data_IF_318094724020
#
_entry.id   IF_318094724020
#
_cell.length_a   1.000
_cell.length_b   1.000
_cell.length_c   1.000
_cell.angle_alpha   90.00
_cell.angle_beta   90.00
_cell.angle_gamma   90.00
#
_symmetry.space_group_name_H-M   'P 1'
#
loop_
_entity.id
_entity.type
_entity.pdbx_description
1 polymer ?
#
# COMPACT_ATOMS: atom_id res chain seq x y z
N UNK A 1 1.03 -18.41 -10.81
CA UNK A 1 2.37 -17.79 -11.58
C UNK A 1 2.59 -18.54 -13.31
N UNK A 2 1.57 -18.07 -13.83
CA UNK A 2 1.04 -19.30 -14.54
C UNK A 2 2.34 -17.91 -16.16
N UNK A 3 3.13 -19.10 -16.72
CA UNK A 3 4.05 -18.41 -18.03
C UNK A 3 3.04 -18.42 -18.74
N UNK A 4 2.04 -17.23 -19.29
CA UNK A 4 1.98 -17.12 -20.60
C UNK A 4 3.12 -17.05 -21.60
N UNK A 5 3.77 -18.19 -21.99
CA UNK A 5 4.20 -18.43 -23.69
C UNK A 5 3.57 -18.02 -24.17
N UNK A 6 3.86 -17.08 -25.13
CA UNK A 6 3.67 -16.17 -26.07
C UNK A 6 4.24 -16.56 -27.97
N UNK A 7 3.03 -17.39 -27.74
CA UNK A 7 2.86 -18.46 -29.29
C UNK A 7 3.29 -17.17 -30.32
N UNK A 8 4.42 -16.73 -30.75
CA UNK A 8 4.83 -15.53 -31.59
C UNK A 8 4.63 -16.14 -33.08
N UNK A 9 3.22 -15.74 -33.26
CA UNK A 9 2.74 -16.20 -35.09
C UNK A 9 4.40 -15.70 -36.00
N UNK A 10 4.42 -16.53 -37.10
CA UNK A 10 5.41 -16.03 -37.59
C UNK A 10 4.62 -15.23 -38.51
N UNK A 11 3.73 -14.89 -38.67
CA UNK A 11 3.46 -13.44 -39.27
C UNK A 11 3.22 -12.10 -38.39
N UNK A 12 3.89 -12.60 -37.11
CA UNK A 12 3.89 -10.73 -36.62
C UNK A 12 5.08 -9.84 -36.66
N UNK A 13 4.77 -9.51 -37.68
CA UNK A 13 5.87 -8.46 -38.20
C UNK A 13 6.00 -7.25 -37.79
N UNK A 14 5.11 -7.21 -36.60
CA UNK A 14 4.52 -5.83 -35.45
C UNK A 14 5.70 -6.03 -34.40
N UNK A 15 5.95 -6.95 -33.91
CA UNK A 15 6.64 -7.16 -32.81
C UNK A 15 8.03 -7.24 -32.58
N UNK A 16 8.97 -6.82 -33.97
CA UNK A 16 10.51 -7.12 -33.85
C UNK A 16 10.92 -5.27 -32.98
N UNK A 17 12.40 -5.91 -32.40
CA UNK A 17 13.05 -4.58 -31.76
C UNK A 17 12.73 -3.28 -33.48
N UNK A 18 13.11 -1.94 -32.68
CA UNK A 18 13.55 -1.33 -34.28
C UNK A 18 14.96 -1.25 -34.67
N UNK A 19 15.76 -2.19 -33.87
CA UNK A 19 17.54 -2.25 -34.98
C UNK A 19 17.00 -3.25 -35.83
N UNK A 20 15.66 -4.11 -36.00
CA UNK A 20 15.86 -5.01 -36.96
C UNK A 20 15.53 -4.89 -37.88
N UNK A 21 13.91 -3.49 -38.29
CA UNK A 21 13.77 -2.75 -39.26
C UNK A 21 14.59 -2.05 -39.80
N UNK A 22 15.35 -1.46 -38.79
CA UNK A 22 16.54 -0.11 -39.24
C UNK A 22 17.63 -1.22 -40.49
N UNK A 23 17.87 -2.76 -39.85
CA UNK A 23 19.08 -3.46 -40.51
C UNK A 23 18.13 -3.97 -41.55
N UNK A 24 16.89 -4.28 -42.09
CA UNK A 24 16.42 -4.53 -42.85
C UNK A 24 15.66 -2.89 -44.21
N UNK A 25 15.87 -2.52 -43.34
CA UNK A 25 15.97 -1.18 -44.37
C UNK A 25 16.88 -0.87 -45.14
N UNK A 26 18.19 -1.18 -44.00
CA UNK A 26 19.69 -0.83 -44.63
C UNK A 26 20.37 -2.14 -45.59
N UNK A 27 19.49 -3.27 -45.43
CA UNK A 27 19.72 -4.64 -46.60
C UNK A 27 18.64 -4.26 -47.44
N UNK A 28 17.91 -3.93 -47.65
CA UNK A 28 16.70 -3.35 -49.45
C UNK A 28 18.00 -2.44 -49.82
N UNK A 29 18.70 -1.36 -49.14
CA UNK A 29 19.57 -0.30 -50.54
C UNK A 29 20.37 -1.10 -50.70
N UNK A 30 20.86 -1.71 -49.85
CA UNK A 30 22.00 -2.84 -50.08
C UNK A 30 22.00 -3.88 -51.69
N UNK A 31 20.89 -4.55 -51.17
CA UNK A 31 20.33 -5.63 -52.51
C UNK A 31 19.72 -4.99 -53.57
N UNK A 32 19.34 -3.95 -53.40
CA UNK A 32 18.37 -3.02 -54.68
C UNK A 32 19.32 -2.53 -55.00
N UNK A 33 20.78 -1.56 -54.63
CA UNK A 33 22.06 -1.99 -55.36
C UNK A 33 22.78 -2.61 -56.53
N UNK A 34 22.47 -3.74 -55.70
CA UNK A 34 23.18 -5.01 -56.12
C UNK A 34 22.42 -5.28 -57.65
N UNK A 35 21.18 -5.16 -57.52
CA UNK A 35 19.99 -5.95 -58.65
C UNK A 35 20.55 -4.85 -59.92
N UNK A 36 20.37 -3.57 -59.06
CA UNK A 36 20.51 -2.36 -60.45
C UNK A 36 22.00 -2.33 -61.55
N UNK A 37 22.85 -2.90 -60.07
CA UNK A 37 24.13 -2.73 -60.92
C UNK A 37 24.40 -4.52 -62.16
N UNK A 38 23.94 -5.18 -61.39
CA UNK A 38 23.89 -6.71 -62.39
C UNK A 38 23.08 -6.66 -62.91
N UNK A 39 21.86 -6.46 -63.00
CA UNK A 39 20.85 -7.03 -63.92
C UNK A 39 20.40 -5.96 -64.81
N UNK A 40 20.43 -4.64 -64.07
CA UNK A 40 20.05 -3.81 -65.09
C UNK A 40 20.77 -2.19 -65.63
N UNK A 41 21.86 -2.50 -65.71
CA UNK A 41 22.76 -1.45 -65.58
C UNK A 41 22.54 -0.52 -66.72
N UNK A 42 22.24 -1.30 -67.80
CA UNK A 42 21.89 -0.70 -68.99
C UNK A 42 20.55 -0.36 -69.35
N UNK A 43 19.69 -0.36 -68.46
CA UNK A 43 18.45 -0.24 -68.79
C UNK A 43 18.38 1.75 -68.11
N UNK A 44 19.15 2.22 -67.99
CA UNK A 44 19.24 3.57 -67.52
C UNK A 44 19.07 4.53 -68.98
N UNK A 45 17.97 5.72 -68.93
CA UNK A 45 18.58 6.38 -69.73
C UNK A 45 20.27 7.07 -69.84
N UNK A 46 20.75 7.20 -70.61
CA UNK A 46 22.07 7.12 -71.44
C UNK A 46 23.22 6.13 -71.21
N UNK A 47 24.21 6.20 -70.54
CA UNK A 47 25.35 5.38 -70.46
C UNK A 47 25.09 4.03 -69.21
N UNK A 48 25.55 3.46 -69.53
CA UNK A 48 25.42 1.98 -68.46
C UNK A 48 25.94 2.50 -66.72
N UNK A 49 25.20 2.44 -66.03
CA UNK A 49 25.23 2.72 -64.45
C UNK A 49 26.26 2.18 -63.62
N UNK A 50 27.63 2.65 -63.17
CA UNK A 50 28.41 2.23 -62.50
C UNK A 50 27.48 1.17 -61.12
N UNK A 51 28.97 1.15 -59.96
CA UNK A 51 28.18 0.57 -58.80
C UNK A 51 28.36 1.67 -57.71
N UNK A 52 28.18 2.89 -58.01
CA UNK A 52 28.58 4.11 -57.01
C UNK A 52 27.21 4.89 -57.53
N UNK A 53 26.70 4.80 -58.66
CA UNK A 53 25.41 5.35 -59.02
C UNK A 53 24.19 4.78 -58.99
N UNK A 54 24.74 3.22 -58.74
CA UNK A 54 23.28 2.46 -58.35
C UNK A 54 22.95 2.01 -56.85
N UNK A 55 24.17 2.33 -56.42
CA UNK A 55 23.68 2.88 -54.60
C UNK A 55 23.20 4.16 -54.46
N UNK A 56 23.57 5.10 -55.07
CA UNK A 56 22.67 6.53 -55.05
C UNK A 56 21.31 6.18 -55.17
N UNK A 57 20.97 5.73 -56.56
CA UNK A 57 19.65 5.28 -57.33
C UNK A 57 19.19 4.81 -56.30
N UNK A 58 19.45 3.91 -55.43
CA UNK A 58 18.57 3.21 -54.36
C UNK A 58 18.52 3.56 -53.00
N UNK A 59 19.58 4.56 -52.76
CA UNK A 59 18.99 5.63 -51.83
C UNK A 59 18.05 6.42 -51.97
N UNK A 60 18.18 6.69 -52.78
CA UNK A 60 17.38 8.37 -53.39
C UNK A 60 15.99 7.58 -53.54
N UNK A 61 15.91 6.36 -54.13
CA UNK A 61 14.23 5.34 -54.64
C UNK A 61 13.88 4.77 -53.24
N UNK A 62 14.66 4.29 -52.20
CA UNK A 62 14.09 3.99 -50.66
C UNK A 62 13.67 4.90 -50.23
N UNK A 63 14.72 6.32 -50.35
CA UNK A 63 14.22 7.69 -49.28
C UNK A 63 12.68 8.39 -50.06
N UNK A 64 12.38 7.89 -50.79
CA UNK A 64 11.17 9.08 -51.47
C UNK A 64 11.47 10.03 -51.76
N UNK A 65 12.99 10.32 -52.40
CA UNK A 65 13.53 11.47 -52.74
C UNK A 65 13.57 11.95 -54.25
N UNK A 66 13.64 10.49 -55.35
CA UNK A 66 13.66 10.41 -56.78
C UNK A 66 14.11 12.32 -56.79
N UNK A 67 15.79 12.11 -56.81
CA UNK A 67 15.68 13.45 -57.99
C UNK A 67 15.68 13.35 -59.35
N UNK A 68 15.54 12.10 -60.19
CA UNK A 68 14.93 12.54 -61.23
C UNK A 68 16.59 12.26 -62.25
N UNK A 69 17.61 12.03 -61.40
CA UNK A 69 18.71 12.43 -62.43
C UNK A 69 19.69 10.87 -63.00
N UNK A 70 19.26 10.06 -62.50
CA UNK A 70 19.18 8.58 -63.04
C UNK A 70 17.88 8.34 -63.03
N UNK A 71 17.33 7.99 -64.47
CA UNK A 71 15.95 7.73 -64.27
C UNK A 71 15.80 6.60 -65.51
N UNK A 72 15.45 5.58 -65.11
CA UNK A 72 15.03 4.50 -66.55
C UNK A 72 13.84 4.14 -67.30
N UNK A 73 14.83 3.86 -68.38
CA UNK A 73 13.78 4.06 -69.87
C UNK A 73 12.34 3.17 -69.82
N UNK A 74 11.44 4.17 -70.49
CA UNK A 74 10.38 3.79 -70.40
C UNK A 74 9.99 2.36 -70.90
N UNK A 75 10.27 2.12 -71.84
CA UNK A 75 10.30 0.31 -72.14
C UNK A 75 11.06 -0.16 -71.46
N UNK A 76 12.15 0.06 -70.51
CA UNK A 76 12.22 -1.30 -69.10
C UNK A 76 11.19 -1.64 -68.58
N UNK A 77 10.24 -2.22 -68.48
CA UNK A 77 9.10 -2.33 -68.13
C UNK A 77 9.46 -3.10 -66.48
N UNK A 78 10.35 -4.27 -66.80
CA UNK A 78 11.35 -5.11 -65.45
C UNK A 78 12.09 -4.48 -64.36
N UNK A 79 12.65 -3.35 -65.20
CA UNK A 79 13.21 -2.24 -63.91
C UNK A 79 12.25 -1.40 -63.27
N UNK A 80 11.43 -0.81 -63.87
CA UNK A 80 10.25 0.12 -63.23
C UNK A 80 9.44 -1.03 -62.22
N UNK A 81 9.27 -2.23 -62.54
CA UNK A 81 8.52 -3.08 -61.35
C UNK A 81 9.69 -3.20 -60.19
N UNK A 82 10.66 -3.18 -60.61
CA UNK A 82 11.78 -3.73 -59.22
C UNK A 82 11.63 -2.47 -58.83
N UNK A 83 12.16 -0.96 -59.25
CA UNK A 83 11.85 0.48 -58.68
C UNK A 83 10.66 0.36 -57.61
N UNK A 84 9.55 -0.16 -58.30
CA UNK A 84 7.79 0.56 -57.08
C UNK A 84 7.94 -0.46 -56.26
N UNK A 85 8.60 -2.33 -56.51
CA UNK A 85 8.72 -3.22 -55.49
C UNK A 85 9.84 -2.22 -54.29
N UNK A 86 11.07 -2.00 -54.49
CA UNK A 86 11.93 -1.37 -53.76
C UNK A 86 11.17 -0.36 -53.02
N UNK A 87 10.44 0.58 -53.67
CA UNK A 87 9.84 2.06 -53.00
C UNK A 87 8.43 1.55 -52.01
N UNK A 88 8.03 0.43 -52.55
CA UNK A 88 6.74 -0.32 -51.41
C UNK A 88 7.35 -0.81 -50.27
N UNK A 89 8.15 -1.51 -50.32
CA UNK A 89 9.34 -1.97 -48.98
C UNK A 89 10.09 -0.80 -48.35
N UNK A 90 10.54 0.04 -48.64
CA UNK A 90 10.83 1.02 -48.16
C UNK A 90 9.90 1.51 -47.23
N UNK A 91 8.93 1.89 -47.74
CA UNK A 91 7.77 2.52 -46.96
C UNK A 91 7.01 2.02 -46.12
N UNK A 92 6.79 0.62 -46.42
CA UNK A 92 6.53 -0.46 -45.30
C UNK A 92 7.26 -0.64 -44.26
N UNK A 93 8.60 -0.69 -44.59
CA UNK A 93 9.70 -1.18 -43.26
C UNK A 93 9.92 0.19 -42.41
N UNK A 94 10.09 1.43 -42.92
CA UNK A 94 9.97 2.55 -42.31
C UNK A 94 8.87 2.85 -41.33
N UNK A 95 7.33 2.53 -41.91
CA UNK A 95 6.44 2.76 -40.87
C UNK A 95 6.48 1.74 -39.80
N UNK A 96 7.11 0.64 -39.64
CA UNK A 96 7.38 -0.50 -38.98
C UNK A 96 8.00 -0.30 -37.51
N UNK A 97 9.52 -0.01 -38.44
CA UNK A 97 10.59 0.92 -37.78
C UNK A 97 9.63 2.10 -36.77
N UNK A 98 9.09 3.21 -37.66
CA UNK A 98 8.35 4.05 -36.50
C UNK A 98 7.14 3.27 -35.47
N UNK A 99 6.54 2.08 -35.99
CA UNK A 99 5.32 1.93 -35.36
C UNK A 99 6.16 1.37 -33.86
N UNK A 100 7.48 0.67 -34.15
CA UNK A 100 8.33 -0.03 -32.99
C UNK A 100 8.89 1.19 -31.57
N UNK A 101 9.53 2.11 -32.54
CA UNK A 101 9.59 3.19 -31.54
C UNK A 101 8.57 3.40 -30.87
N UNK A 102 7.71 4.23 -31.54
CA UNK A 102 6.38 4.57 -31.22
C UNK A 102 5.92 4.00 -29.39
N UNK A 103 5.72 2.69 -29.70
CA UNK A 103 5.14 1.51 -28.89
C UNK A 103 6.61 1.74 -27.58
N UNK A 104 7.48 1.06 -27.98
CA UNK A 104 8.43 1.38 -26.47
C UNK A 104 8.50 3.26 -25.96
N UNK A 105 8.59 3.80 -26.62
CA UNK A 105 8.03 5.37 -25.55
C UNK A 105 7.69 5.60 -25.18
N UNK A 106 6.09 4.43 -26.09
CA UNK A 106 4.88 4.82 -24.80
C UNK A 106 5.14 3.79 -23.58
N UNK A 107 5.37 2.52 -23.77
CA UNK A 107 5.64 1.75 -22.35
C UNK A 107 6.57 2.30 -21.55
N UNK A 108 7.74 3.19 -21.97
CA UNK A 108 8.50 4.09 -20.84
C UNK A 108 7.46 4.78 -20.38
N UNK A 109 7.11 6.08 -20.89
CA UNK A 109 6.18 6.24 -20.75
C UNK A 109 4.94 6.28 -19.63
N UNK A 110 4.18 5.08 -19.95
CA UNK A 110 3.32 4.85 -19.23
C UNK A 110 4.08 4.45 -17.85
N UNK A 111 5.45 3.37 -18.00
CA UNK A 111 6.04 2.78 -16.90
C UNK A 111 6.24 3.29 -15.71
N UNK A 112 7.10 4.56 -16.26
CA UNK A 112 7.48 5.84 -15.50
C UNK A 112 6.66 6.43 -14.87
N UNK A 113 5.43 6.78 -15.59
CA UNK A 113 4.08 7.69 -14.98
C UNK A 113 3.56 6.83 -13.81
N UNK A 114 3.63 5.45 -13.93
CA UNK A 114 2.68 4.81 -12.95
C UNK A 114 3.38 4.45 -11.53
N UNK A 115 4.80 4.43 -11.95
CA UNK A 115 5.57 4.44 -10.85
C UNK A 115 5.99 5.86 -10.18
N UNK A 116 5.83 6.55 -10.45
CA UNK A 116 5.38 8.19 -10.08
C UNK A 116 4.13 8.50 -9.53
N UNK A 117 3.07 7.69 -9.92
CA UNK A 117 1.57 7.71 -9.04
C UNK A 117 2.17 6.75 -7.67
N UNK A 118 2.77 5.65 -7.88
CA UNK A 118 2.76 4.92 -7.16
C UNK A 118 3.21 5.38 -5.54
N UNK A 119 4.74 5.88 -5.84
CA UNK A 119 5.19 6.71 -5.31
C UNK A 119 4.53 7.87 -4.82
N UNK A 120 3.74 8.64 -5.48
CA UNK A 120 3.11 9.87 -4.57
C UNK A 120 1.92 9.33 -3.92
N UNK A 121 1.23 8.34 -4.31
CA UNK A 121 0.63 7.89 -3.40
C UNK A 121 1.29 7.06 -1.93
N UNK A 122 2.23 6.05 -1.92
CA UNK A 122 3.05 6.23 -0.74
C UNK A 122 3.01 7.18 0.10
N UNK A 123 3.74 8.45 -0.79
CA UNK A 123 4.32 9.18 0.63
C UNK A 123 3.36 9.98 0.85
N UNK A 124 2.14 10.11 0.24
CA UNK A 124 0.60 10.67 0.76
C UNK A 124 0.01 10.14 1.90
N UNK A 125 0.02 8.80 1.43
CA UNK A 125 -0.36 7.74 2.42
C UNK A 125 0.58 7.89 4.22
N UNK A 126 1.75 7.62 3.97
CA UNK A 126 2.36 7.96 4.87
C UNK A 126 2.79 9.34 5.72
N UNK A 127 2.56 10.72 4.90
CA UNK A 127 2.23 11.44 5.78
C UNK A 127 0.79 11.65 6.61
N UNK A 128 -0.63 11.28 6.08
CA UNK A 128 -1.75 10.78 6.66
C UNK A 128 -1.37 9.70 8.04
N UNK A 129 -0.64 8.96 7.93
CA UNK A 129 -0.60 7.82 8.77
C UNK A 129 0.19 8.64 9.77
N UNK A 130 1.31 9.39 9.37
CA UNK A 130 1.90 10.20 10.57
C UNK A 130 1.02 10.96 11.10
N UNK A 131 0.13 11.58 10.64
CA UNK A 131 -1.06 12.53 11.50
C UNK A 131 -1.73 11.81 12.17
N UNK A 132 -2.05 10.32 11.75
CA UNK A 132 -2.86 9.33 12.87
C UNK A 132 -2.00 9.16 13.67
N UNK A 133 -0.93 8.48 14.26
CA UNK A 133 0.00 7.66 15.02
C UNK A 133 0.06 8.64 16.62
N UNK A 134 -0.37 9.22 16.80
CA UNK A 134 -0.47 10.28 17.94
C UNK A 134 -1.65 9.89 18.60
N UNK A 135 -2.94 9.82 17.85
CA UNK A 135 -4.39 9.49 18.17
C UNK A 135 -4.29 7.83 19.15
N UNK A 136 -3.61 6.89 18.10
CA UNK A 136 -3.50 6.11 18.43
C UNK A 136 -2.72 5.21 19.74
N UNK A 137 -1.12 5.68 19.51
CA UNK A 137 -0.53 6.17 20.70
C UNK A 137 -0.92 6.54 22.14
N UNK A 138 -1.89 7.40 22.20
CA UNK A 138 -2.36 8.36 23.28
C UNK A 138 -3.03 7.05 23.81
N UNK A 139 -4.46 6.05 22.94
CA UNK A 139 -5.15 5.34 23.18
C UNK A 139 -4.33 3.70 23.29
N UNK A 140 -3.26 3.33 22.82
CA UNK A 140 -2.20 2.42 23.48
C UNK A 140 -2.54 2.96 24.78
N UNK A 141 -1.73 4.32 25.24
CA UNK A 141 -0.93 4.39 26.78
C UNK A 141 -2.80 3.54 27.84
N UNK A 142 -3.46 4.47 27.43
CA UNK A 142 -4.97 4.35 28.00
C UNK A 142 -5.00 2.16 28.37
N UNK A 143 -4.94 1.83 27.33
CA UNK A 143 -4.90 -0.20 27.44
C UNK A 143 -3.85 -0.16 28.28
N UNK A 144 -2.56 -0.02 28.17
CA UNK A 144 -1.50 -0.06 28.86
C UNK A 144 -1.56 0.11 30.10
N UNK A 145 -2.58 0.96 31.18
CA UNK A 145 -3.02 1.62 31.99
C UNK A 145 -3.85 0.29 32.36
N UNK A 146 -4.54 -0.33 31.80
CA UNK A 146 -5.65 -1.20 31.74
C UNK A 146 -5.15 -2.52 32.36
N UNK A 147 -3.53 -2.93 31.75
CA UNK A 147 -2.82 -3.71 32.12
C UNK A 147 -1.96 -3.76 33.32
N UNK A 148 -2.60 -4.36 34.55
CA UNK A 148 -1.96 -4.37 35.38
C UNK A 148 -0.61 -6.03 34.96
N UNK A 149 0.41 -5.42 35.16
CA UNK A 149 1.56 -6.23 35.23
C UNK A 149 1.23 -7.51 36.54
N UNK A 150 0.56 -8.08 36.14
CA UNK A 150 0.85 -9.14 37.53
C UNK A 150 1.92 -9.85 37.11
N UNK A 151 3.02 -10.11 37.17
CA UNK A 151 3.87 -10.71 37.04
C UNK A 151 4.37 -10.71 38.17
N UNK A 152 3.90 -11.83 38.61
CA UNK A 152 4.62 -13.03 40.11
C UNK A 152 6.69 -13.03 39.28
N UNK A 153 6.85 -12.41 38.07
CA UNK A 153 8.04 -12.66 37.05
C UNK A 153 8.69 -12.23 37.40
N UNK A 154 8.58 -10.31 37.54
CA UNK A 154 9.11 -9.73 36.94
C UNK A 154 10.42 -8.46 37.86
N UNK A 155 11.26 -8.93 38.53
CA UNK A 155 12.06 -7.87 39.38
C UNK A 155 12.98 -6.70 38.79
N UNK A 156 12.65 -6.10 37.79
CA UNK A 156 12.66 -5.27 37.71
C UNK A 156 12.15 -3.47 37.48
N UNK A 157 12.73 -2.53 37.80
CA UNK A 157 11.88 -1.30 37.92
C UNK A 157 10.92 -0.67 37.20
N UNK A 158 11.30 -1.50 35.73
CA UNK A 158 10.41 -0.52 33.72
C UNK A 158 10.27 -2.05 33.02
N UNK A 159 9.45 -2.34 32.79
CA UNK A 159 9.04 -3.52 31.60
C UNK A 159 8.81 -2.87 30.19
N UNK A 160 9.68 -2.82 29.27
CA UNK A 160 9.20 -2.75 28.04
C UNK A 160 8.71 -3.81 27.01
N UNK A 161 7.27 -3.56 26.56
CA UNK A 161 6.45 -3.85 26.08
C UNK A 161 6.28 -3.37 24.59
N UNK A 162 6.05 -4.52 23.23
CA UNK A 162 5.83 -4.09 22.20
C UNK A 162 4.03 -4.55 21.96
N UNK A 163 3.27 -3.79 20.98
CA UNK A 163 2.34 -3.47 21.24
C UNK A 163 1.58 -5.21 21.11
N UNK A 164 1.87 -6.23 20.49
CA UNK A 164 1.85 -7.55 19.82
C UNK A 164 1.70 -8.57 21.00
N UNK A 165 2.77 -8.20 22.17
CA UNK A 165 3.26 -8.83 23.52
C UNK A 165 2.08 -8.37 24.64
N UNK A 166 1.58 -7.28 24.19
CA UNK A 166 0.75 -6.59 25.23
C UNK A 166 -0.64 -7.60 25.43
N UNK A 167 -1.10 -8.02 24.60
CA UNK A 167 -2.81 -8.61 24.68
C UNK A 167 -2.45 -9.89 24.29
N UNK A 168 -2.13 -10.87 25.24
CA UNK A 168 -2.06 -11.83 25.73
C UNK A 168 -2.97 -12.28 26.47
N UNK A 169 -3.28 -13.92 26.53
CA UNK A 169 -4.46 -14.47 27.39
C UNK A 169 -4.87 -13.81 28.72
N UNK A 170 -3.68 -13.20 29.21
CA UNK A 170 -3.66 -12.95 30.67
C UNK A 170 -4.18 -11.44 30.64
N UNK A 171 -4.15 -10.99 29.28
CA UNK A 171 -4.54 -9.42 29.67
C UNK A 171 -5.99 -9.68 29.45
N UNK A 172 -6.43 -10.38 28.16
CA UNK A 172 -7.55 -10.61 28.07
C UNK A 172 -8.72 -10.90 29.55
N UNK A 173 -8.13 -11.92 30.36
CA UNK A 173 -8.44 -12.46 31.56
C UNK A 173 -8.48 -11.58 32.46
N UNK A 174 -7.83 -9.91 32.39
CA UNK A 174 -7.72 -9.24 33.41
C UNK A 174 -8.99 -7.98 32.50
N UNK A 175 -8.97 -7.76 31.35
CA UNK A 175 -9.78 -6.37 31.02
C UNK A 175 -11.64 -7.15 31.27
N UNK A 176 -11.01 -8.13 31.11
CA UNK A 176 -13.01 -9.05 31.09
C UNK A 176 -13.26 -9.04 32.52
N UNK A 177 -12.46 -8.78 33.72
CA UNK A 177 -12.63 -8.80 34.76
C UNK A 177 -13.20 -7.25 35.87
N UNK A 178 -12.70 -6.41 35.19
CA UNK A 178 -12.69 -4.96 35.30
C UNK A 178 -13.65 -4.26 36.16
N UNK A 179 -13.25 -3.94 37.24
CA UNK A 179 -13.79 -3.15 38.17
C UNK A 179 -14.02 -1.69 38.32
N UNK A 180 -15.11 -1.25 36.84
CA UNK A 180 -15.63 -0.22 36.33
C UNK A 180 -15.98 1.25 37.34
N UNK A 181 -16.34 0.87 38.80
CA UNK A 181 -16.64 1.53 39.69
C UNK A 181 -15.69 1.97 40.76
N UNK A 182 -14.56 1.46 40.47
CA UNK A 182 -13.37 1.91 41.50
C UNK A 182 -13.12 3.63 41.73
N UNK A 183 -13.07 3.47 42.51
CA UNK A 183 -13.29 5.32 43.00
C UNK A 183 -11.62 5.68 42.99
N UNK A 184 -10.64 4.60 43.32
CA UNK A 184 -8.89 4.39 43.28
C UNK A 184 -8.42 4.70 41.93
N UNK A 185 -8.00 5.66 41.36
CA UNK A 185 -7.38 5.82 39.94
C UNK A 185 -6.11 6.35 40.82
N UNK A 186 -5.03 6.43 39.55
CA UNK A 186 -4.22 7.35 39.03
C UNK A 186 -4.37 8.71 40.11
N UNK A 187 -5.71 9.47 39.59
CA UNK A 187 -5.98 11.14 40.45
C UNK A 187 -6.01 10.88 41.65
N UNK A 188 -6.28 10.12 42.68
CA UNK A 188 -6.55 9.96 43.66
C UNK A 188 -7.60 9.31 44.04
N UNK A 189 -8.61 9.09 45.30
CA UNK A 189 -9.41 8.60 45.52
C UNK A 189 -10.64 9.26 45.37
N UNK A 190 -12.01 9.07 45.16
CA UNK A 190 -13.27 9.90 44.71
C UNK A 190 -13.07 11.39 43.81
N UNK A 191 -11.95 11.09 42.84
CA UNK A 191 -11.91 12.35 41.91
C UNK A 191 -12.13 11.73 40.52
N UNK A 192 -12.46 10.78 40.31
CA UNK A 192 -12.76 9.74 39.04
C UNK A 192 -12.98 8.55 39.02
N UNK A 193 -14.30 7.88 38.77
CA UNK A 193 -14.17 6.61 38.69
C UNK A 193 -13.61 5.78 37.56
N UNK A 194 -12.91 4.70 38.10
CA UNK A 194 -12.44 3.81 36.43
C UNK A 194 -12.98 4.20 35.40
N UNK A 195 -14.63 3.49 35.78
CA UNK A 195 -15.12 3.56 33.97
C UNK A 195 -15.52 4.94 33.71
N UNK A 196 -15.75 6.00 34.31
CA UNK A 196 -15.34 7.46 33.96
C UNK A 196 -14.68 8.17 33.01
N UNK A 197 -13.25 7.39 33.52
CA UNK A 197 -11.84 7.51 32.76
C UNK A 197 -11.81 6.60 31.64
N UNK A 198 -12.30 5.54 31.29
CA UNK A 198 -12.32 4.74 30.30
C UNK A 198 -12.93 4.90 29.08
N UNK A 199 -14.47 5.39 29.86
CA UNK A 199 -15.10 5.86 28.95
C UNK A 199 -14.84 7.37 28.13
N UNK A 200 -14.17 9.10 28.66
CA UNK A 200 -13.82 9.82 28.65
C UNK A 200 -12.72 9.59 27.09
N UNK A 201 -11.48 8.53 27.52
CA UNK A 201 -10.67 7.95 26.73
C UNK A 201 -11.32 7.28 25.79
N UNK A 202 -11.80 6.39 25.60
CA UNK A 202 -12.86 5.31 24.10
C UNK A 202 -13.33 6.56 23.66
N UNK A 203 -14.05 7.31 24.84
CA UNK A 203 -14.95 8.58 23.35
C UNK A 203 -13.94 9.68 22.63
N UNK A 204 -12.72 10.12 23.62
CA UNK A 204 -12.04 10.99 22.38
C UNK A 204 -11.09 9.72 21.56
N UNK A 205 -10.75 9.02 21.69
CA UNK A 205 -10.13 8.10 20.48
C UNK A 205 -11.07 7.84 19.46
N UNK A 206 -12.56 7.31 19.80
CA UNK A 206 -13.53 7.59 18.74
C UNK A 206 -13.75 8.88 17.86
N UNK A 207 -13.48 10.36 18.83
CA UNK A 207 -13.81 11.35 18.26
C UNK A 207 -12.65 11.74 17.17
N UNK A 208 -11.44 11.61 17.83
CA UNK A 208 -10.63 11.87 16.96
C UNK A 208 -9.74 10.88 15.62
N UNK A 209 -10.50 9.60 15.35
CA UNK A 209 -10.76 8.28 14.46
C UNK A 209 -12.05 9.20 13.26
N UNK A 210 -12.81 9.71 14.02
CA UNK A 210 -13.97 10.52 13.42
C UNK A 210 -13.50 11.89 12.59
N UNK A 211 -12.55 12.66 13.60
CA UNK A 211 -12.15 13.85 12.69
C UNK A 211 -10.79 13.89 11.81
N UNK A 212 -10.17 12.73 11.93
CA UNK A 212 -9.35 12.14 10.96
C UNK A 212 -10.18 11.83 9.76
N UNK A 213 -10.97 10.78 9.88
CA UNK A 213 -12.42 10.26 8.76
C UNK A 213 -12.32 11.62 7.53
N UNK A 214 -13.68 12.28 8.81
CA UNK A 214 -14.11 13.85 8.33
C UNK A 214 -12.67 14.30 7.21
N UNK A 215 -11.58 15.00 7.74
CA UNK A 215 -10.47 15.35 6.89
C UNK A 215 -10.09 14.56 5.73
N UNK A 216 -9.99 13.36 6.02
CA UNK A 216 -8.35 12.41 5.17
C UNK A 216 -9.61 11.61 4.19
N UNK A 217 -10.76 11.14 4.46
CA UNK A 217 -11.29 10.12 3.81
C UNK A 217 -11.40 10.07 2.40
N UNK A 218 -11.49 10.82 1.68
CA UNK A 218 -10.81 10.62 0.06
C UNK A 218 -9.82 10.59 -0.44
N UNK A 219 -8.57 10.81 0.66
CA UNK A 219 -7.33 10.19 0.17
C UNK A 219 -6.86 9.12 0.85
N UNK A 220 -8.03 8.20 1.57
CA UNK A 220 -7.35 7.10 2.44
C UNK A 220 -7.60 5.87 1.60
N UNK A 221 -7.22 4.59 1.36
CA UNK A 221 -7.41 3.08 0.77
C UNK A 221 -8.67 2.95 1.40
N UNK A 222 -9.40 2.28 1.03
CA UNK A 222 -10.92 1.81 1.09
C UNK A 222 -10.45 0.89 2.74
N UNK A 223 -9.62 -0.04 2.33
CA UNK A 223 -9.04 -1.00 3.44
C UNK A 223 -8.66 0.16 4.69
N UNK A 224 -8.04 0.85 4.68
CA UNK A 224 -8.17 1.23 5.93
C UNK A 224 -9.41 2.57 6.71
N UNK A 225 -9.76 2.81 5.70
CA UNK A 225 -11.08 3.32 6.03
C UNK A 225 -11.87 2.40 6.88
N UNK A 226 -12.17 1.26 6.40
CA UNK A 226 -12.78 -0.03 6.80
C UNK A 226 -12.08 -0.60 8.18
N UNK A 227 -10.97 0.02 8.63
CA UNK A 227 -10.79 -0.82 9.60
C UNK A 227 -10.75 0.39 10.64
N UNK A 228 -11.03 1.75 10.71
CA UNK A 228 -10.68 2.52 11.12
C UNK A 228 -12.48 2.86 11.50
N UNK A 229 -13.38 2.61 10.45
CA UNK A 229 -14.78 2.91 10.92
C UNK A 229 -15.02 1.39 11.58
N UNK A 230 -14.73 0.46 11.81
CA UNK A 230 -14.53 -0.78 12.15
C UNK A 230 -13.76 -0.79 13.70
N UNK A 231 -13.00 0.04 14.03
CA UNK A 231 -12.30 0.19 15.30
C UNK A 231 -13.40 1.10 16.52
N UNK A 232 -13.31 2.64 15.76
CA UNK A 232 -14.43 3.40 16.31
C UNK A 232 -15.65 2.98 16.84
N UNK A 233 -16.57 1.79 15.47
CA UNK A 233 -18.00 1.59 16.19
C UNK A 233 -17.77 0.37 16.78
N UNK A 234 -16.62 -0.24 17.11
CA UNK A 234 -16.55 -1.58 17.86
C UNK A 234 -17.12 -1.36 19.32
N UNK A 235 -18.07 -2.69 19.66
CA UNK A 235 -18.72 -2.38 21.22
C UNK A 235 -17.85 -2.66 22.40
N UNK A 236 -16.50 -2.86 22.30
CA UNK A 236 -15.60 -2.52 22.74
C UNK A 236 -15.55 -1.32 23.54
N UNK A 237 -15.30 -0.19 22.39
CA UNK A 237 -15.13 1.20 23.01
C UNK A 237 -16.47 1.33 24.44
N UNK A 238 -17.80 0.95 23.74
CA UNK A 238 -19.06 1.27 24.46
C UNK A 238 -19.27 0.51 25.24
N UNK A 239 -18.69 -0.34 25.87
CA UNK A 239 -18.88 -1.48 26.88
C UNK A 239 -19.25 -0.95 28.55
N UNK A 240 -18.15 -0.05 28.45
CA UNK A 240 -18.31 0.79 29.92
C UNK A 240 -19.66 1.11 30.37
N UNK A 241 -19.94 2.18 29.40
CA UNK A 241 -21.36 2.84 28.97
C UNK A 241 -22.35 2.22 29.11
N UNK A 242 -22.61 0.74 28.74
CA UNK A 242 -23.21 -0.55 28.83
C UNK A 242 -23.43 -0.42 30.57
N UNK A 243 -22.42 -0.78 31.08
CA UNK A 243 -22.26 -1.45 32.33
C UNK A 243 -22.86 -0.15 33.34
N UNK A 244 -22.14 0.81 33.17
CA UNK A 244 -22.85 2.32 34.12
C UNK A 244 -24.37 2.34 33.90
N UNK A 245 -24.80 2.37 32.77
CA UNK A 245 -26.07 2.28 32.69
C UNK A 245 -27.11 0.96 33.07
N UNK A 246 -26.69 -0.02 33.41
CA UNK A 246 -27.30 -1.13 34.24
C UNK A 246 -27.36 -1.21 35.32
N UNK A 247 -25.95 -0.18 35.85
CA UNK A 247 -26.41 -0.03 37.38
C UNK A 247 -26.84 0.91 37.80
N UNK A 248 -26.79 2.06 37.24
CA UNK A 248 -28.11 3.57 37.21
C UNK A 248 -29.27 3.18 37.16
N UNK A 249 -29.74 1.68 36.73
CA UNK A 249 -31.09 1.12 36.75
C UNK A 249 -31.20 0.53 38.05
N UNK A 250 -30.04 -0.63 38.54
CA UNK A 250 -30.35 -1.39 39.95
C UNK A 250 -29.98 -0.11 41.02
N UNK A 251 -29.53 1.43 40.82
CA UNK A 251 -30.06 1.91 41.85
C UNK A 251 -31.34 2.64 42.14
N UNK A 252 -31.69 2.83 40.39
CA UNK A 252 -33.74 3.47 40.50
C UNK A 252 -34.30 2.28 40.97
N UNK A 253 -33.84 0.96 40.36
CA UNK A 253 -35.10 -0.01 41.02
C UNK A 253 -34.83 -1.04 42.27
N UNK A 254 -33.72 -0.81 42.96
CA UNK A 254 -33.59 -1.23 44.11
C UNK A 254 -33.14 -3.02 43.47
N UNK A 255 -33.23 -2.68 42.52
CA UNK A 255 -32.80 -4.70 41.95
C UNK A 255 -31.49 -4.73 41.84
N UNK A 256 -30.71 -5.91 42.10
CA UNK A 256 -29.62 -6.53 41.99
C UNK A 256 -29.13 -7.23 41.14
N UNK A 257 -29.02 -6.46 39.98
CA UNK A 257 -28.44 -7.23 38.55
C UNK A 257 -27.30 -8.15 38.80
N UNK A 258 -27.41 -9.55 38.39
CA UNK A 258 -26.21 -10.39 38.28
C UNK A 258 -25.20 -9.41 37.40
N UNK A 259 -23.88 -9.30 38.01
CA UNK A 259 -22.75 -8.52 37.39
C UNK A 259 -22.73 -9.52 36.47
N UNK A 260 -23.11 -9.96 35.40
CA UNK A 260 -22.67 -10.52 33.79
C UNK A 260 -21.55 -9.51 33.78
N UNK A 261 -20.27 -9.71 33.07
CA UNK A 261 -19.09 -9.13 32.76
C UNK A 261 -19.66 -9.38 31.43
N UNK A 262 -20.06 -8.34 30.32
CA UNK A 262 -20.71 -8.93 29.24
C UNK A 262 -19.30 -9.30 28.26
N UNK A 263 -17.89 -8.66 29.04
CA UNK A 263 -17.24 -9.28 28.54
C UNK A 263 -16.86 -10.72 28.44
N UNK A 264 -17.27 -11.53 29.30
CA UNK A 264 -17.07 -12.47 29.69
C UNK A 264 -18.21 -13.20 28.73
N UNK A 265 -19.12 -12.53 28.38
CA UNK A 265 -19.69 -13.10 27.47
C UNK A 265 -19.29 -13.54 25.58
N UNK A 266 -18.59 -12.64 25.94
CA UNK A 266 -17.77 -12.90 24.36
C UNK A 266 -16.45 -13.48 24.74
N UNK A 267 -16.17 -14.44 25.12
CA UNK A 267 -15.23 -15.41 26.01
C UNK A 267 -16.25 -16.86 25.92
N UNK A 268 -17.38 -16.66 26.02
CA UNK A 268 -18.28 -17.70 26.31
C UNK A 268 -18.13 -18.89 24.94
N UNK A 269 -17.99 -20.06 25.47
CA UNK A 269 -18.15 -21.08 24.49
C UNK A 269 -19.84 -21.15 23.87
N UNK A 270 -20.79 -20.42 24.15
CA UNK A 270 -22.27 -20.46 24.08
C UNK A 270 -22.29 -19.90 22.84
N UNK A 271 -22.71 -20.64 21.97
CA UNK A 271 -23.00 -20.27 20.77
C UNK A 271 -24.35 -19.13 20.69
N UNK A 272 -25.02 -18.23 20.40
CA UNK A 272 -25.64 -16.85 20.47
C UNK A 272 -25.52 -16.80 18.81
N UNK A 273 -26.92 -16.24 18.70
CA UNK A 273 -27.07 -15.97 17.35
C UNK A 273 -26.57 -15.27 16.73
N UNK A 274 -26.30 -13.82 17.00
CA UNK A 274 -25.36 -13.08 17.14
C UNK A 274 -23.88 -12.90 18.23
N UNK A 275 -23.07 -13.18 18.48
CA UNK A 275 -21.85 -13.26 18.84
C UNK A 275 -21.55 -11.92 18.84
N UNK A 276 -21.71 -10.84 19.79
CA UNK A 276 -20.97 -10.04 20.02
C UNK A 276 -19.23 -9.98 19.32
N UNK A 277 -18.67 -8.99 18.67
CA UNK A 277 -17.13 -9.10 18.39
C UNK A 277 -16.59 -9.18 19.53
N UNK A 278 -15.84 -9.80 19.46
CA UNK A 278 -15.01 -10.38 20.87
C UNK A 278 -14.05 -8.89 21.02
N UNK A 279 -13.30 -8.89 22.15
CA UNK A 279 -12.35 -8.02 22.68
C UNK A 279 -11.17 -8.52 22.19
N UNK A 280 -10.83 -9.56 21.33
CA UNK A 280 -9.80 -10.14 20.90
C UNK A 280 -9.98 -9.65 19.24
N UNK A 281 -11.17 -9.19 18.54
CA UNK A 281 -11.51 -8.98 17.41
C UNK A 281 -10.96 -7.06 17.26
N UNK A 282 -11.39 -6.31 18.10
CA UNK A 282 -10.70 -4.91 18.37
C UNK A 282 -9.25 -4.77 18.77
N UNK A 283 -9.02 -6.10 19.39
CA UNK A 283 -7.13 -5.76 19.29
C UNK A 283 -6.52 -6.13 18.17
N UNK A 284 -7.04 -6.99 18.01
CA UNK A 284 -6.30 -7.64 15.97
C UNK A 284 -6.49 -6.81 15.83
N UNK A 285 -8.08 -5.68 15.20
CA UNK A 285 -7.79 -4.73 14.33
C UNK A 285 -6.95 -3.55 14.66
N UNK A 286 -6.63 -3.34 15.90
CA UNK A 286 -6.03 -2.31 16.64
C UNK A 286 -4.51 -2.57 16.31
N UNK A 287 -4.20 -4.03 16.46
CA UNK A 287 -2.41 -4.33 15.75
C UNK A 287 -2.40 -4.10 14.75
N UNK A 288 -3.36 -4.38 13.64
CA UNK A 288 -3.77 -3.95 12.29
C UNK A 288 -2.85 -2.53 12.01
N UNK A 289 -3.88 -2.08 12.90
CA UNK A 289 -3.24 -0.42 12.34
C UNK A 289 -2.53 -0.06 12.73
N UNK A 290 -1.48 -0.79 14.13
CA UNK A 290 -0.41 -0.19 14.65
C UNK A 290 0.51 -1.16 13.69
N UNK A 291 0.56 -2.52 12.60
CA UNK A 291 1.44 -2.53 11.98
C UNK A 291 1.40 -1.30 11.00
N UNK A 292 0.63 -1.10 9.98
CA UNK A 292 0.44 -0.18 9.05
C UNK A 292 1.17 1.24 9.81
N UNK A 293 0.95 1.74 10.39
CA UNK A 293 1.17 2.85 11.40
C UNK A 293 3.10 2.68 11.16
N UNK A 294 3.69 1.56 12.03
CA UNK A 294 4.98 1.03 12.01
C UNK A 294 5.58 1.12 10.72
N UNK A 295 5.05 0.49 9.90
CA UNK A 295 5.40 -0.03 8.60
C UNK A 295 6.03 1.59 7.44
N UNK A 296 4.42 2.50 7.68
CA UNK A 296 4.44 3.47 7.13
C UNK A 296 4.95 4.93 7.18
N UNK A 297 5.61 4.73 8.68
CA UNK A 297 5.95 5.94 9.55
C UNK A 297 7.33 5.89 9.44
N UNK A 298 7.88 6.46 9.33
CA UNK A 298 9.66 6.76 9.52
C UNK A 298 9.83 7.82 11.32
N UNK A 299 9.63 6.50 12.11
CA UNK A 299 9.72 6.93 13.43
C UNK A 299 10.09 5.33 13.96
N UNK A 300 10.86 5.12 15.22
CA UNK A 300 11.02 4.14 15.89
C UNK A 300 9.36 3.60 16.22
N UNK A 301 8.99 2.00 16.37
CA UNK A 301 8.04 1.01 16.42
C UNK A 301 7.32 1.30 17.47
N UNK A 302 6.47 1.59 17.71
CA UNK A 302 5.37 1.92 18.86
C UNK A 302 6.15 0.80 20.35
N UNK A 303 6.64 1.39 21.10
CA UNK A 303 7.35 0.52 21.98
C UNK A 303 6.52 1.34 23.58
N UNK A 304 6.15 0.49 24.67
CA UNK A 304 5.64 0.35 25.68
C UNK A 304 6.71 0.45 26.72
N UNK A 305 6.93 1.42 27.79
CA UNK A 305 7.80 1.42 29.03
C UNK A 305 6.73 1.69 30.65
N UNK A 306 6.28 -0.14 30.97
CA UNK A 306 5.43 0.39 32.40
C UNK A 306 6.94 0.25 33.76
N UNK A 307 6.24 1.11 34.33
CA UNK A 307 6.91 1.36 35.66
C UNK A 307 6.58 0.77 36.65
N UNK A 308 7.34 -0.21 37.20
CA UNK A 308 6.87 -1.57 38.44
C UNK A 308 7.42 -0.82 39.61
N UNK A 309 7.73 0.30 39.83
CA UNK A 309 8.91 0.97 41.56
C UNK A 309 7.98 1.38 42.71
N UNK A 310 6.52 1.62 42.20
CA UNK A 310 5.29 2.26 42.77
C UNK A 310 4.50 0.81 43.44
N UNK A 311 5.02 -0.55 43.53
CA UNK A 311 4.83 -1.53 44.10
C UNK A 311 3.31 -1.88 43.20
N UNK A 312 3.50 -3.39 42.79
CA UNK A 312 2.50 -4.60 42.20
C UNK A 312 1.49 -4.56 43.73
N UNK A 313 1.15 -3.07 44.20
CA UNK A 313 -0.11 -3.35 45.58
C UNK A 313 -1.09 -3.86 44.67
N UNK A 314 -2.16 -4.90 44.71
CA UNK A 314 -3.29 -5.19 44.27
C UNK A 314 -4.36 -4.64 44.59
N UNK A 315 -5.12 -3.75 44.29
CA UNK A 315 -6.30 -3.18 44.56
C UNK A 315 -6.99 -4.11 43.59
N UNK A 316 -8.73 -4.25 43.81
CA UNK A 316 -9.49 -4.87 43.21
C UNK A 316 -9.27 -4.96 41.40
N UNK A 317 -9.28 -5.52 40.36
CA UNK A 317 -9.14 -5.92 39.10
C UNK A 317 -9.57 -4.30 38.44
N UNK A 318 -9.15 -3.53 38.34
CA UNK A 318 -9.49 -2.58 37.67
C UNK A 318 -9.47 -0.91 38.14
N UNK A 319 -8.46 -0.77 38.93
CA UNK A 319 -8.25 0.74 39.74
C UNK A 319 -7.23 1.46 38.97
N UNK A 320 -6.50 1.31 38.00
CA UNK A 320 -4.94 1.99 37.67
C UNK A 320 -4.00 2.69 38.59
N UNK A 321 -3.80 1.79 39.30
CA UNK A 321 -2.90 2.77 40.48
C UNK A 321 -1.11 2.58 39.75
N UNK A 322 -0.73 2.58 38.34
CA UNK A 322 0.27 2.35 37.84
C UNK A 322 0.51 3.57 37.55
N UNK A 323 1.30 4.58 37.09
CA UNK A 323 2.35 5.12 36.49
C UNK A 323 2.00 5.27 35.55
N UNK A 324 1.67 6.45 34.25
CA UNK A 324 1.81 6.37 32.72
C UNK A 324 2.90 6.03 32.24
N UNK A 325 2.55 5.19 30.76
CA UNK A 325 3.46 4.65 30.33
C UNK A 325 3.96 5.55 29.27
N UNK A 326 5.15 5.53 29.21
CA UNK A 326 5.87 6.62 28.11
C UNK A 326 6.46 6.11 26.82
N UNK A 327 5.67 6.59 25.87
CA UNK A 327 6.00 6.22 24.17
C UNK A 327 7.38 7.20 23.97
N UNK A 328 8.04 6.69 23.24
CA UNK A 328 8.92 7.49 22.34
C UNK A 328 10.40 6.64 21.91
N UNK A 329 11.57 7.47 21.50
CA UNK A 329 12.91 6.90 21.04
C UNK A 329 13.54 5.97 22.20
N UNK A 330 14.40 5.32 22.08
CA UNK A 330 15.30 5.13 23.18
C UNK A 330 16.14 5.71 23.55
N UNK A 331 15.53 6.10 24.86
CA UNK A 331 16.99 6.66 25.62
C UNK A 331 17.95 5.75 25.65
N UNK A 332 19.01 6.01 25.34
CA UNK A 332 20.32 5.17 25.40
C UNK A 332 20.02 5.34 27.05
N UNK A 333 19.97 4.18 27.99
CA UNK A 333 20.94 4.45 29.51
C UNK A 333 22.31 4.85 29.64
N UNK A 334 22.47 5.53 29.74
CA UNK A 334 23.75 6.67 30.34
C UNK A 334 24.07 5.38 31.31
N UNK A 335 24.94 4.37 31.28
CA UNK A 335 25.45 3.61 32.16
C UNK A 335 25.71 4.73 34.00
#
# INVERSE_FOLDING_TARGET
>A
MSVKTNHKNFLDVTSYPPLAYGVIYLANILIFSLVYVFIFANDFKGDSIGYVQSLYFSVVTVTTLGFGDLTPRLDAAPLLLVVTAQVVLGVITIGLFLNSISHKLSERKDFAQRKFEEEVEKNTLKKLLTILKPAVVSYMEVLSETYKVTTTRVTGDFVKLVPENLFSQEYYDQISRQDFFSNETRYGEDVITWGEFIEQENSKFTAQIDDYLNKFATSLPIDLIELLVGLKNHHFLNHCRQAKQMIQLERAQGVKISRINMLTIEHSSVEVPEKPNSIRDFHEKLLNLIALLDENTSGERIIMTVDLRKGVTAPSIGSAIADIIKFGPFEQQKN
#
